data_IF_694312741485
#
_entry.id   IF_694312741485
#
_cell.length_a   1.000
_cell.length_b   1.000
_cell.length_c   1.000
_cell.angle_alpha   90.00
_cell.angle_beta   90.00
_cell.angle_gamma   90.00
#
_symmetry.space_group_name_H-M   'P 1'
#
loop_
_entity.id
_entity.type
_entity.pdbx_description
1 polymer ?
#
# COMPACT_ATOMS: atom_id res chain seq x y z
N UNK A 1 -4.34 -51.81 -37.54
CA UNK A 1 -4.57 -51.02 -36.04
C UNK A 1 -3.57 -50.29 -36.45
N UNK A 2 -3.55 -48.80 -35.55
CA UNK A 2 -2.72 -48.19 -35.78
C UNK A 2 -2.31 -47.00 -36.63
N UNK A 3 -2.65 -46.17 -37.07
CA UNK A 3 -1.21 -44.87 -37.65
C UNK A 3 -2.06 -43.60 -37.58
N UNK A 4 -1.97 -43.49 -36.31
CA UNK A 4 -2.48 -42.20 -35.85
C UNK A 4 -1.67 -40.99 -34.85
N UNK A 5 0.05 -41.56 -34.92
CA UNK A 5 0.80 -41.00 -33.82
C UNK A 5 1.77 -39.69 -34.94
N UNK A 6 1.48 -39.58 -36.03
CA UNK A 6 2.47 -38.81 -36.51
C UNK A 6 2.50 -37.24 -36.37
N UNK A 7 0.89 -36.62 -36.49
CA UNK A 7 0.55 -35.67 -36.13
C UNK A 7 0.60 -34.87 -35.02
N UNK A 8 0.83 -35.60 -34.16
CA UNK A 8 0.83 -34.65 -32.30
C UNK A 8 2.39 -34.23 -32.36
N UNK A 9 3.46 -34.64 -33.40
CA UNK A 9 4.80 -34.09 -33.20
C UNK A 9 5.01 -32.79 -33.74
N UNK A 10 4.43 -32.25 -34.46
CA UNK A 10 3.98 -31.03 -34.92
C UNK A 10 3.68 -29.80 -34.48
N UNK A 11 2.30 -30.65 -33.82
CA UNK A 11 1.58 -30.04 -32.61
C UNK A 11 1.78 -29.62 -30.94
N UNK A 12 2.72 -29.95 -30.99
CA UNK A 12 3.55 -30.59 -30.16
C UNK A 12 4.59 -29.50 -29.97
N UNK A 13 5.27 -29.35 -31.36
CA UNK A 13 6.51 -28.30 -31.75
C UNK A 13 5.85 -26.90 -31.57
N UNK A 14 4.29 -26.81 -32.21
CA UNK A 14 4.05 -24.74 -32.23
C UNK A 14 3.53 -24.78 -31.19
N UNK A 15 2.46 -25.74 -30.31
CA UNK A 15 2.22 -25.40 -29.37
C UNK A 15 3.48 -24.49 -28.27
N UNK A 16 4.21 -25.35 -28.28
CA UNK A 16 5.55 -25.03 -27.13
C UNK A 16 6.40 -23.69 -27.58
N UNK A 17 6.55 -23.32 -29.30
CA UNK A 17 6.70 -22.19 -29.78
C UNK A 17 6.00 -21.05 -29.15
N UNK A 18 4.77 -21.50 -29.30
CA UNK A 18 3.63 -19.91 -28.85
C UNK A 18 3.69 -20.11 -27.59
N UNK A 19 4.02 -21.09 -26.67
CA UNK A 19 4.12 -20.76 -25.40
C UNK A 19 5.35 -19.45 -25.08
N UNK A 20 6.55 -20.05 -25.56
CA UNK A 20 7.60 -19.31 -25.45
C UNK A 20 7.61 -17.58 -26.34
N UNK A 21 6.83 -17.67 -27.07
CA UNK A 21 6.78 -16.06 -27.77
C UNK A 21 5.96 -15.82 -26.53
N UNK A 22 4.76 -15.97 -26.66
CA UNK A 22 4.00 -15.63 -25.53
C UNK A 22 4.24 -15.29 -23.93
N UNK A 23 5.17 -15.62 -23.29
CA UNK A 23 6.44 -15.54 -22.53
C UNK A 23 7.44 -14.68 -22.30
N UNK A 24 8.07 -14.39 -23.43
CA UNK A 24 8.72 -13.38 -23.93
C UNK A 24 7.60 -11.91 -24.43
N UNK A 25 6.69 -12.09 -24.88
CA UNK A 25 5.76 -10.75 -25.07
C UNK A 25 5.51 -10.84 -23.89
N UNK A 26 5.32 -11.15 -22.64
CA UNK A 26 4.83 -10.63 -21.31
C UNK A 26 5.81 -10.40 -20.97
N UNK A 27 6.97 -10.95 -20.88
CA UNK A 27 8.41 -10.52 -20.16
C UNK A 27 8.67 -8.87 -21.01
N UNK A 28 8.34 -8.64 -21.72
CA UNK A 28 8.77 -7.08 -22.87
C UNK A 28 7.55 -6.13 -22.21
N UNK A 29 6.36 -6.70 -22.28
CA UNK A 29 5.34 -5.52 -21.65
C UNK A 29 5.41 -5.59 -20.30
N UNK A 30 6.31 -6.33 -19.35
CA UNK A 30 5.80 -6.01 -17.99
C UNK A 30 7.16 -5.32 -17.65
N UNK A 31 8.47 -5.38 -18.43
CA UNK A 31 9.46 -4.87 -18.35
C UNK A 31 9.47 -3.14 -18.73
N UNK A 32 8.78 -2.81 -19.96
CA UNK A 32 8.07 -1.63 -20.79
C UNK A 32 7.29 -0.45 -20.10
N UNK A 33 6.63 -0.98 -19.07
CA UNK A 33 5.68 -0.62 -18.46
C UNK A 33 6.47 0.08 -16.97
N UNK A 34 7.52 -0.20 -16.52
CA UNK A 34 7.73 0.47 -15.61
C UNK A 34 8.27 1.73 -16.10
N UNK A 35 7.93 2.76 -15.02
CA UNK A 35 8.18 4.46 -15.29
C UNK A 35 9.13 4.98 -14.25
N UNK A 36 9.57 3.98 -13.17
CA UNK A 36 10.46 4.63 -12.03
C UNK A 36 10.50 3.20 -11.39
N UNK A 37 11.90 3.20 -10.98
CA UNK A 37 12.53 2.20 -9.53
C UNK A 37 13.10 3.10 -8.40
N UNK A 38 12.66 4.18 -8.27
CA UNK A 38 13.05 5.02 -7.27
C UNK A 38 12.50 6.38 -7.58
N UNK A 39 12.61 7.15 -6.48
CA UNK A 39 11.21 8.36 -6.12
C UNK A 39 12.32 9.65 -7.33
N UNK A 40 14.03 9.40 -6.99
CA UNK A 40 14.45 10.17 -7.94
C UNK A 40 14.42 10.21 -9.31
N UNK A 41 13.93 9.29 -9.83
CA UNK A 41 13.60 9.13 -11.08
C UNK A 41 12.21 9.53 -11.39
N UNK A 42 11.16 10.30 -10.77
CA UNK A 42 9.75 10.83 -10.60
C UNK A 42 10.08 12.47 -10.44
N UNK A 43 8.97 13.00 -11.25
CA UNK A 43 9.85 14.66 -11.51
C UNK A 43 9.58 15.34 -9.61
N UNK A 44 9.60 16.34 -9.14
CA UNK A 44 9.80 16.94 -7.95
C UNK A 44 8.11 16.93 -7.48
N UNK A 45 7.86 16.43 -6.16
CA UNK A 45 6.35 15.91 -5.83
C UNK A 45 5.81 14.90 -6.21
N UNK A 46 6.97 14.02 -6.71
CA UNK A 46 6.00 12.87 -6.80
C UNK A 46 6.75 11.66 -6.36
N UNK A 47 6.50 10.50 -5.99
CA UNK A 47 7.14 9.32 -5.24
C UNK A 47 6.95 7.90 -6.33
N UNK A 48 8.04 7.34 -6.23
CA UNK A 48 7.56 5.99 -7.13
C UNK A 48 6.76 4.94 -6.13
N UNK A 49 5.68 4.03 -6.94
CA UNK A 49 4.58 3.14 -6.09
C UNK A 49 5.18 2.30 -6.31
N UNK A 50 5.21 0.94 -5.60
CA UNK A 50 5.13 -0.13 -5.72
C UNK A 50 5.06 -0.89 -7.10
N UNK A 51 3.97 -0.28 -7.99
CA UNK A 51 3.34 -0.61 -9.53
C UNK A 51 4.52 0.05 -10.41
N UNK A 52 5.52 0.42 -9.86
CA UNK A 52 6.85 1.19 -10.74
C UNK A 52 6.15 2.61 -11.62
N UNK A 53 5.07 2.92 -11.01
CA UNK A 53 4.87 4.49 -11.72
C UNK A 53 4.87 5.32 -10.79
N UNK A 54 4.72 6.95 -11.41
CA UNK A 54 4.92 7.94 -10.13
C UNK A 54 3.49 8.29 -10.10
N UNK A 55 4.05 8.62 -8.23
CA UNK A 55 2.28 9.44 -8.04
C UNK A 55 2.67 10.48 -6.93
N UNK A 56 1.70 11.10 -7.38
CA UNK A 56 1.61 12.45 -6.45
C UNK A 56 1.78 12.75 -5.19
N UNK A 57 2.43 13.66 -4.35
CA UNK A 57 2.21 13.11 -3.19
C UNK A 57 1.07 14.15 -2.63
N UNK A 58 0.32 13.41 -2.17
CA UNK A 58 -0.85 14.01 -1.51
C UNK A 58 -0.63 14.83 -0.06
N UNK A 59 -0.31 16.35 -0.86
CA UNK A 59 -0.36 17.40 0.76
C UNK A 59 -1.79 17.40 1.23
N UNK A 60 -2.09 16.66 2.41
CA UNK A 60 -3.33 16.50 3.17
C UNK A 60 -3.34 17.83 3.80
N UNK A 61 -4.05 18.54 4.05
CA UNK A 61 -4.56 19.54 4.42
C UNK A 61 -5.34 18.89 5.84
N UNK A 62 -3.97 18.76 6.81
CA UNK A 62 -4.69 18.16 7.89
C UNK A 62 -5.70 19.11 8.77
N UNK A 63 -6.79 19.45 8.84
CA UNK A 63 -7.73 20.21 9.39
C UNK A 63 -7.43 19.75 11.21
N UNK A 64 -6.65 20.52 11.25
CA UNK A 64 -6.35 20.41 13.07
C UNK A 64 -7.09 21.27 13.73
N UNK A 65 -8.51 20.42 13.73
CA UNK A 65 -9.32 20.78 14.77
C UNK A 65 -9.58 20.14 16.01
N UNK A 66 -8.41 20.54 16.60
CA UNK A 66 -8.38 19.62 17.91
C UNK A 66 -9.31 20.14 18.95
N UNK A 67 -10.52 21.11 18.53
CA UNK A 67 -11.41 21.58 19.90
C UNK A 67 -12.21 20.66 20.39
N UNK A 68 -12.82 19.72 19.55
CA UNK A 68 -13.45 18.62 19.75
C UNK A 68 -12.75 17.41 20.73
N UNK A 69 -11.32 16.68 20.75
CA UNK A 69 -10.38 16.16 21.41
C UNK A 69 -9.72 16.59 22.34
N UNK A 70 -9.58 18.28 22.44
CA UNK A 70 -9.39 18.95 23.82
C UNK A 70 -10.24 18.85 24.73
N UNK A 71 -11.79 19.04 23.88
CA UNK A 71 -12.45 19.68 25.16
C UNK A 71 -13.11 18.11 25.92
N UNK A 72 -13.17 16.83 25.37
CA UNK A 72 -12.95 15.74 25.81
C UNK A 72 -11.96 15.45 26.96
N UNK A 73 -10.64 15.65 26.56
CA UNK A 73 -9.75 15.55 27.53
C UNK A 73 -9.75 15.98 28.55
N UNK A 74 -10.19 17.52 28.54
CA UNK A 74 -10.81 18.34 29.77
C UNK A 74 -11.94 18.21 30.70
N UNK A 75 -12.91 17.57 30.10
CA UNK A 75 -13.91 17.05 30.22
C UNK A 75 -13.75 15.67 31.25
N UNK A 76 -12.71 15.08 30.75
CA UNK A 76 -12.21 13.61 31.29
C UNK A 76 -11.15 13.96 32.46
N UNK A 77 -10.02 15.13 32.49
CA UNK A 77 -9.42 15.42 33.44
C UNK A 77 -11.04 15.95 35.06
N UNK A 78 -11.26 16.59 34.92
CA UNK A 78 -12.36 17.21 35.64
C UNK A 78 -13.20 16.21 36.38
N UNK A 79 -13.57 15.10 35.52
CA UNK A 79 -14.82 13.79 36.28
C UNK A 79 -13.12 13.16 37.39
N UNK A 80 -12.42 12.98 36.33
CA UNK A 80 -11.21 12.12 37.14
C UNK A 80 -10.79 12.47 38.49
N UNK A 81 -10.79 14.17 38.65
CA UNK A 81 -10.38 15.02 39.46
C UNK A 81 -11.24 14.98 40.65
N UNK A 82 -12.75 14.89 40.19
CA UNK A 82 -13.48 14.74 40.83
C UNK A 82 -14.09 13.44 41.68
N UNK A 83 -13.42 12.22 41.04
CA UNK A 83 -14.39 10.90 41.43
C UNK A 83 -12.81 10.40 42.33
N UNK A 84 -11.46 11.25 42.11
CA UNK A 84 -10.62 10.95 42.73
C UNK A 84 -10.64 11.83 44.71
N UNK A 85 -11.65 13.18 44.19
CA UNK A 85 -11.56 13.86 45.55
C UNK A 85 -12.20 12.97 46.68
N UNK A 86 -13.27 12.49 46.11
CA UNK A 86 -13.95 11.63 47.40
C UNK A 86 -13.61 10.36 47.37
N UNK A 87 -12.28 9.76 46.88
CA UNK A 87 -11.84 8.55 47.37
C UNK A 87 -10.19 8.67 47.76
N UNK A 88 -9.44 9.59 47.86
CA UNK A 88 -8.09 9.97 48.24
C UNK A 88 -8.21 10.28 49.73
N UNK A 89 -7.53 9.47 50.90
CA UNK A 89 -7.38 9.54 52.13
C UNK A 89 -6.35 10.97 52.07
N UNK A 90 -6.39 11.74 52.95
CA UNK A 90 -5.91 12.94 53.40
C UNK A 90 -4.40 12.94 53.09
N UNK A 91 -4.07 12.13 52.12
CA UNK A 91 -2.35 13.17 51.53
C UNK A 91 -1.90 14.30 52.02
N UNK A 92 -1.87 14.20 53.59
CA UNK A 92 -1.16 15.37 54.28
C UNK A 92 -0.83 16.50 53.64
N UNK A 93 -1.75 17.32 54.07
CA UNK A 93 -1.35 19.18 54.41
C UNK A 93 -0.06 18.59 55.35
N UNK A 94 1.21 19.10 54.57
CA UNK A 94 2.26 19.82 55.38
C UNK A 94 2.21 20.71 55.41
#
# INVERSE_FOLDING_TARGET
>A
MARLTDSRKGAAGVLLLALIVAIIIYGIVTVSQRECSRDSHCKEGYYCGSDFKCHQHKTYEVNNNFLAPSIILGIAIIIAALIIKDKLPSFTRK
#
